data_IF_004963442935
#
_entry.id   IF_004963442935
#
_cell.length_a   1.000
_cell.length_b   1.000
_cell.length_c   1.000
_cell.angle_alpha   90.00
_cell.angle_beta   90.00
_cell.angle_gamma   90.00
#
_symmetry.space_group_name_H-M   'P 1'
#
loop_
_entity.id
_entity.type
_entity.pdbx_description
1 polymer ?
#
# COMPACT_ATOMS: atom_id res chain seq x y z
N UNK A 1 -38.09 -87.64 -42.14
CA UNK A 1 -36.58 -88.93 -41.44
C UNK A 1 -35.89 -87.70 -41.89
N UNK A 2 -35.14 -87.34 -41.03
CA UNK A 2 -34.23 -86.58 -40.89
C UNK A 2 -33.21 -86.33 -39.24
N UNK A 3 -32.65 -86.96 -39.67
CA UNK A 3 -31.67 -87.38 -38.18
C UNK A 3 -30.69 -85.94 -37.66
N UNK A 4 -30.89 -85.51 -36.93
CA UNK A 4 -30.14 -84.57 -36.39
C UNK A 4 -28.92 -84.92 -35.49
N UNK A 5 -27.27 -84.65 -35.90
CA UNK A 5 -26.52 -84.91 -35.76
C UNK A 5 -26.14 -83.96 -34.17
N UNK A 6 -26.29 -84.27 -33.34
CA UNK A 6 -25.17 -83.88 -31.89
C UNK A 6 -23.61 -83.48 -32.34
N UNK A 7 -23.38 -82.12 -32.35
CA UNK A 7 -22.17 -81.58 -32.71
C UNK A 7 -21.66 -81.91 -31.24
N UNK A 8 -20.79 -82.77 -30.86
CA UNK A 8 -20.09 -82.68 -29.01
C UNK A 8 -19.20 -81.30 -29.41
N UNK A 9 -19.55 -80.35 -28.44
CA UNK A 9 -18.59 -79.40 -28.02
C UNK A 9 -17.46 -79.74 -27.17
N UNK A 10 -16.68 -79.46 -27.60
CA UNK A 10 -14.72 -79.44 -27.36
C UNK A 10 -14.85 -78.64 -25.90
N UNK A 11 -14.35 -79.63 -24.91
CA UNK A 11 -13.86 -78.85 -23.85
C UNK A 11 -12.93 -77.75 -23.81
N UNK A 12 -13.17 -76.61 -23.83
CA UNK A 12 -11.75 -75.46 -23.92
C UNK A 12 -10.94 -75.25 -22.42
N UNK A 13 -9.86 -76.00 -22.65
CA UNK A 13 -9.20 -75.54 -21.14
C UNK A 13 -9.63 -73.91 -20.15
N UNK A 14 -9.41 -74.08 -19.35
CA UNK A 14 -9.85 -72.49 -18.12
C UNK A 14 -8.73 -71.67 -18.58
N UNK A 15 -8.81 -70.42 -18.67
CA UNK A 15 -7.67 -69.54 -18.78
C UNK A 15 -6.81 -70.10 -17.20
N UNK A 16 -5.75 -69.95 -17.55
CA UNK A 16 -4.84 -70.32 -16.11
C UNK A 16 -4.58 -68.67 -15.75
N UNK A 17 -5.11 -68.28 -14.42
CA UNK A 17 -5.21 -67.23 -13.99
C UNK A 17 -3.77 -67.37 -13.27
N UNK A 18 -3.02 -66.01 -13.73
CA UNK A 18 -1.32 -65.77 -13.46
C UNK A 18 -1.76 -65.13 -12.36
N UNK A 19 -1.64 -65.51 -10.83
CA UNK A 19 -1.49 -64.49 -9.95
C UNK A 19 -0.43 -64.01 -9.53
N UNK A 20 -0.26 -62.76 -9.86
CA UNK A 20 1.26 -62.27 -9.85
C UNK A 20 0.78 -61.98 -8.26
N UNK A 21 2.38 -62.87 -7.61
CA UNK A 21 3.05 -63.19 -6.73
C UNK A 21 3.31 -61.38 -6.02
N UNK A 22 2.67 -61.28 -4.56
CA UNK A 22 2.63 -59.99 -4.23
C UNK A 22 4.25 -59.86 -3.99
N UNK A 23 4.69 -58.20 -5.30
CA UNK A 23 6.06 -57.75 -5.23
C UNK A 23 5.85 -57.16 -3.63
N UNK A 24 6.84 -57.96 -2.81
CA UNK A 24 7.62 -57.41 -1.52
C UNK A 24 7.80 -56.61 -2.01
N UNK A 25 7.13 -55.03 -1.38
CA UNK A 25 7.61 -53.69 -1.05
C UNK A 25 8.43 -53.57 0.23
N UNK A 26 10.06 -53.37 -0.69
CA UNK A 26 11.81 -53.50 0.21
C UNK A 26 11.02 -52.05 0.97
N UNK A 27 10.79 -52.66 2.16
CA UNK A 27 10.66 -51.75 3.33
C UNK A 27 11.31 -50.61 3.87
N UNK A 28 12.74 -50.51 2.88
CA UNK A 28 13.80 -49.52 3.03
C UNK A 28 13.28 -48.48 1.69
N UNK A 29 12.69 -48.77 1.30
CA UNK A 29 12.43 -47.95 -0.31
C UNK A 29 11.23 -47.30 0.50
N UNK A 30 10.74 -47.91 1.01
CA UNK A 30 9.27 -47.00 1.26
C UNK A 30 9.64 -45.95 2.59
N UNK A 31 10.34 -46.34 3.54
CA UNK A 31 10.95 -45.38 4.32
C UNK A 31 11.43 -44.00 3.80
N UNK A 32 12.83 -44.49 2.80
CA UNK A 32 13.43 -43.68 2.06
C UNK A 32 12.46 -42.75 1.06
N UNK A 33 11.29 -43.31 0.59
CA UNK A 33 10.33 -42.39 0.14
C UNK A 33 9.71 -41.53 1.27
N UNK A 34 9.16 -41.93 2.11
CA UNK A 34 8.37 -41.38 2.86
C UNK A 34 9.26 -40.10 3.94
N UNK A 35 10.56 -40.41 4.22
CA UNK A 35 11.77 -39.60 4.75
C UNK A 35 11.83 -38.42 3.99
N UNK A 36 12.00 -38.63 2.58
CA UNK A 36 12.23 -37.70 1.17
C UNK A 36 11.19 -36.64 1.12
N UNK A 37 9.85 -37.08 1.42
CA UNK A 37 8.54 -36.48 0.97
C UNK A 37 8.57 -35.56 2.53
N UNK A 38 8.84 -36.10 3.81
CA UNK A 38 9.01 -34.94 4.92
C UNK A 38 9.86 -34.09 4.60
N UNK A 39 10.93 -34.16 4.19
CA UNK A 39 12.04 -32.82 3.91
C UNK A 39 11.39 -32.11 2.78
N UNK A 40 10.94 -32.97 1.69
CA UNK A 40 10.01 -31.59 0.63
C UNK A 40 9.35 -30.82 1.23
N UNK A 41 8.22 -31.69 2.29
CA UNK A 41 6.82 -30.54 2.47
C UNK A 41 8.02 -29.65 3.66
N UNK A 42 8.95 -29.71 4.97
CA UNK A 42 9.66 -29.17 5.61
C UNK A 42 10.20 -27.61 4.77
N UNK A 43 10.90 -28.43 3.54
CA UNK A 43 11.80 -27.26 2.82
C UNK A 43 10.36 -26.49 1.64
N UNK A 44 9.84 -26.65 1.80
CA UNK A 44 8.41 -25.91 1.17
C UNK A 44 7.58 -25.15 2.16
N UNK A 45 7.74 -25.61 3.41
CA UNK A 45 6.92 -25.17 4.31
C UNK A 45 7.94 -23.78 5.17
N UNK A 46 9.42 -24.10 5.25
CA UNK A 46 10.71 -23.61 5.99
C UNK A 46 10.62 -22.01 4.42
N UNK A 47 10.78 -22.12 3.16
CA UNK A 47 10.57 -21.45 1.99
C UNK A 47 9.41 -20.19 2.40
N UNK A 48 8.04 -20.86 2.59
CA UNK A 48 6.82 -20.15 2.75
C UNK A 48 6.67 -19.10 3.61
N UNK A 49 7.36 -19.60 4.95
CA UNK A 49 7.90 -19.20 6.04
C UNK A 49 8.60 -18.23 5.93
N UNK A 50 9.72 -18.28 5.34
CA UNK A 50 10.61 -17.26 4.89
C UNK A 50 10.71 -15.97 4.17
N UNK A 51 9.56 -16.76 3.08
CA UNK A 51 9.29 -15.31 1.81
C UNK A 51 8.09 -14.53 2.84
N UNK A 52 6.91 -15.08 3.97
CA UNK A 52 6.33 -14.31 4.75
C UNK A 52 6.94 -13.49 5.48
N UNK A 53 8.50 -14.11 5.93
CA UNK A 53 9.32 -13.26 7.02
C UNK A 53 10.44 -12.11 6.03
N UNK A 54 10.24 -12.33 4.43
CA UNK A 54 10.89 -10.90 4.32
C UNK A 54 10.23 -9.70 4.29
N UNK A 55 11.10 -8.32 4.42
CA UNK A 55 10.00 -7.53 4.38
C UNK A 55 9.33 -7.02 2.95
N UNK A 56 8.40 -5.98 2.78
CA UNK A 56 7.75 -6.36 1.65
C UNK A 56 8.59 -5.25 0.67
N UNK A 57 8.99 -5.16 -0.55
CA UNK A 57 9.22 -4.47 -1.54
C UNK A 57 9.60 -2.93 -1.48
N UNK A 58 10.56 -2.98 -1.58
CA UNK A 58 10.52 -1.02 -2.13
C UNK A 58 9.79 -0.90 -3.15
N UNK A 59 9.27 0.02 -2.92
CA UNK A 59 8.56 0.91 -4.15
C UNK A 59 9.33 1.42 -5.22
N UNK A 60 9.42 1.17 -6.28
CA UNK A 60 9.48 2.13 -7.38
C UNK A 60 8.61 3.42 -8.29
N UNK A 61 9.27 4.38 -8.78
CA UNK A 61 8.72 5.19 -9.04
C UNK A 61 7.50 4.76 -10.13
N UNK A 62 7.68 3.99 -11.16
CA UNK A 62 6.54 3.70 -12.21
C UNK A 62 5.64 2.53 -11.38
N UNK A 63 6.23 2.30 -10.22
CA UNK A 63 5.06 1.48 -9.50
C UNK A 63 3.77 2.57 -9.07
N UNK A 64 4.69 3.57 -8.14
CA UNK A 64 3.73 5.01 -8.04
C UNK A 64 3.31 5.26 -9.01
N UNK A 65 3.26 5.52 -10.17
CA UNK A 65 3.05 6.20 -10.80
C UNK A 65 1.55 5.32 -11.54
N UNK A 66 1.85 3.78 -11.52
CA UNK A 66 0.53 2.96 -12.08
C UNK A 66 -0.19 2.61 -11.00
N UNK A 67 0.05 3.33 -9.81
CA UNK A 67 -0.71 2.99 -8.36
C UNK A 67 -2.35 4.07 -8.43
N UNK A 68 -1.46 5.23 -9.07
CA UNK A 68 -2.47 6.57 -9.07
C UNK A 68 -2.94 6.74 -10.08
N UNK A 69 -2.66 6.13 -11.28
CA UNK A 69 -3.19 6.78 -12.55
C UNK A 69 -4.56 5.55 -12.62
N UNK A 70 -4.17 4.73 -11.78
CA UNK A 70 -5.42 3.09 -11.19
C UNK A 70 -6.97 4.07 -10.54
N UNK A 71 -6.46 5.24 -9.46
CA UNK A 71 -7.05 5.82 -8.79
C UNK A 71 -8.15 6.59 -9.94
N UNK A 72 -9.60 5.82 -9.59
CA UNK A 72 -10.15 6.61 -10.79
C UNK A 72 -10.93 7.85 -10.14
N UNK A 73 -10.80 9.25 -11.13
CA UNK A 73 -11.64 10.40 -9.89
C UNK A 73 -13.32 10.47 -10.70
N UNK A 74 -14.06 11.17 -9.91
CA UNK A 74 -15.42 11.20 -10.06
C UNK A 74 -15.92 11.74 -11.52
N UNK A 75 -14.76 12.15 -12.15
CA UNK A 75 -15.00 12.86 -13.33
C UNK A 75 -14.03 12.05 -14.46
N UNK A 76 -13.71 10.86 -14.26
CA UNK A 76 -13.05 9.98 -14.59
C UNK A 76 -11.39 10.18 -15.31
N UNK A 77 -10.63 11.49 -14.89
CA UNK A 77 -9.17 12.03 -14.87
C UNK A 77 -8.71 11.93 -13.84
N UNK A 78 -7.53 11.15 -14.32
CA UNK A 78 -6.35 11.62 -12.88
C UNK A 78 -5.05 11.88 -13.39
N UNK A 79 -4.73 13.32 -13.43
CA UNK A 79 -3.51 13.96 -13.69
C UNK A 79 -2.72 13.59 -12.72
N UNK A 80 -1.75 12.73 -12.65
CA UNK A 80 -0.45 11.96 -12.34
C UNK A 80 1.08 12.60 -12.97
N UNK A 81 1.38 13.45 -12.18
CA UNK A 81 2.60 14.16 -12.02
C UNK A 81 3.67 13.42 -11.35
N UNK A 82 4.86 13.39 -11.91
CA UNK A 82 5.66 13.43 -11.68
C UNK A 82 6.69 14.48 -10.73
N UNK A 83 7.32 14.08 -9.62
CA UNK A 83 7.67 14.58 -8.88
C UNK A 83 9.36 14.41 -8.50
N UNK A 84 9.88 16.02 -9.30
CA UNK A 84 11.61 15.89 -9.13
C UNK A 84 12.29 16.62 -7.92
N UNK A 85 12.84 16.40 -7.12
CA UNK A 85 13.10 17.59 -6.64
C UNK A 85 14.22 18.53 -6.96
N UNK A 86 14.99 18.51 -7.94
CA UNK A 86 15.58 19.71 -8.91
C UNK A 86 14.34 20.80 -9.47
N UNK A 87 13.22 20.19 -9.88
CA UNK A 87 11.84 20.83 -10.68
C UNK A 87 11.14 21.73 -9.05
N UNK A 88 11.71 21.85 -8.02
CA UNK A 88 11.14 22.57 -7.16
C UNK A 88 11.16 24.23 -6.81
N UNK A 89 10.56 25.15 -7.41
CA UNK A 89 10.78 26.27 -7.23
C UNK A 89 11.13 27.00 -6.02
N UNK A 90 12.34 27.62 -6.19
CA UNK A 90 12.86 28.44 -5.13
C UNK A 90 12.16 29.98 -5.43
N UNK A 91 11.81 30.48 -3.81
CA UNK A 91 11.86 29.83 -2.70
C UNK A 91 10.78 29.44 -2.10
N UNK A 92 10.88 28.40 -0.88
CA UNK A 92 9.86 27.38 -0.22
C UNK A 92 8.96 28.44 0.91
N UNK A 93 8.12 28.26 0.57
CA UNK A 93 7.08 28.82 1.46
C UNK A 93 7.51 28.98 3.52
N UNK A 94 8.32 29.90 3.43
CA UNK A 94 8.48 29.65 4.61
C UNK A 94 7.25 29.45 5.89
N UNK A 95 7.17 28.94 6.52
CA UNK A 95 6.44 28.55 8.20
C UNK A 95 7.01 28.39 9.30
N UNK A 96 5.93 29.45 9.55
CA UNK A 96 5.92 29.82 11.38
C UNK A 96 5.53 29.44 12.21
N UNK A 97 5.71 28.65 13.67
CA UNK A 97 6.96 28.38 14.23
C UNK A 97 7.36 27.26 12.86
N UNK A 98 8.80 27.25 12.87
CA UNK A 98 9.35 26.70 11.66
C UNK A 98 9.46 24.73 11.90
N UNK A 99 9.27 24.43 13.41
CA UNK A 99 9.27 23.15 13.48
C UNK A 99 7.80 22.89 13.37
N UNK A 100 6.86 23.40 12.61
CA UNK A 100 5.51 22.99 12.04
C UNK A 100 6.03 22.72 10.47
N UNK A 101 7.49 23.34 9.76
CA UNK A 101 7.42 23.02 8.51
C UNK A 101 7.07 21.38 7.62
N UNK A 102 7.41 20.23 8.62
CA UNK A 102 7.01 18.91 8.59
C UNK A 102 5.90 18.56 7.85
N UNK A 103 4.95 19.52 8.56
CA UNK A 103 3.84 19.44 8.82
C UNK A 103 3.02 19.52 6.93
N UNK A 104 4.20 20.62 6.31
CA UNK A 104 3.24 21.13 5.16
C UNK A 104 4.20 20.87 3.94
N UNK A 105 4.39 19.82 4.30
CA UNK A 105 5.15 19.03 2.48
C UNK A 105 4.53 19.26 1.33
N UNK A 106 4.69 19.73 0.63
CA UNK A 106 3.53 19.70 -0.61
C UNK A 106 4.04 20.26 -1.87
N UNK A 107 3.46 20.25 -3.10
CA UNK A 107 3.69 20.95 -4.28
C UNK A 107 3.26 22.49 -4.00
N UNK A 108 2.13 22.72 -2.93
CA UNK A 108 1.70 23.77 -2.39
C UNK A 108 2.75 24.85 -2.01
N UNK A 109 3.36 24.16 -1.06
CA UNK A 109 4.50 24.82 -0.61
C UNK A 109 5.88 25.04 -0.92
N UNK A 110 5.79 24.69 -1.83
CA UNK A 110 7.19 24.33 -2.74
C UNK A 110 8.29 23.56 -1.91
N UNK A 111 7.82 22.90 -1.25
CA UNK A 111 8.82 21.72 -0.17
C UNK A 111 8.66 20.71 -0.41
N UNK A 112 9.98 20.28 -0.67
CA UNK A 112 10.37 18.63 -0.62
C UNK A 112 11.11 17.97 0.27
N UNK A 113 10.80 17.27 0.93
CA UNK A 113 11.21 16.38 2.13
C UNK A 113 12.25 15.73 2.01
N UNK A 114 13.28 16.29 2.97
CA UNK A 114 14.94 16.29 3.28
C UNK A 114 15.26 14.83 2.73
N UNK A 115 16.09 14.29 1.94
CA UNK A 115 16.60 12.86 1.96
C UNK A 115 15.38 12.10 0.57
N UNK A 116 14.33 12.39 0.45
CA UNK A 116 13.58 11.79 -0.70
C UNK A 116 14.29 12.31 -1.98
N UNK A 117 13.92 11.15 -2.60
CA UNK A 117 14.81 10.59 -4.08
C UNK A 117 13.45 11.54 -4.85
N UNK A 118 12.56 10.86 -5.36
CA UNK A 118 11.20 11.76 -6.40
C UNK A 118 10.13 10.68 -5.28
N UNK A 119 8.89 11.39 -6.15
CA UNK A 119 7.71 11.30 -6.26
C UNK A 119 6.87 11.20 -7.39
N UNK A 120 5.10 11.13 -7.00
CA UNK A 120 4.20 11.13 -7.96
C UNK A 120 3.28 12.09 -6.93
N UNK A 121 2.47 13.44 -7.84
CA UNK A 121 1.20 13.90 -7.30
C UNK A 121 0.30 13.62 -8.46
N UNK A 122 -1.13 13.83 -7.58
CA UNK A 122 -2.37 14.30 -8.08
C UNK A 122 -3.60 15.53 -7.32
N UNK A 123 -3.84 16.24 -8.05
CA UNK A 123 -4.80 16.97 -7.57
C UNK A 123 -6.09 16.69 -8.24
N UNK A 124 -7.19 16.92 -7.33
CA UNK A 124 -8.52 17.10 -8.22
C UNK A 124 -9.42 18.07 -7.26
N UNK A 125 -10.19 18.48 -7.81
CA UNK A 125 -11.50 19.48 -6.96
C UNK A 125 -12.58 18.61 -6.52
N UNK A 126 -12.93 18.34 -5.33
CA UNK A 126 -14.12 17.44 -4.98
C UNK A 126 -15.17 18.55 -5.13
N UNK A 127 -15.62 19.63 -5.98
CA UNK A 127 -17.03 20.48 -6.55
C UNK A 127 -16.61 21.95 -6.19
N UNK A 128 -17.39 22.94 -6.17
CA UNK A 128 -16.73 24.28 -5.82
C UNK A 128 -16.27 24.48 -4.36
N UNK A 129 -16.13 23.62 -3.23
CA UNK A 129 -15.74 24.06 -2.18
C UNK A 129 -15.02 23.19 -1.84
N UNK A 130 -14.38 22.28 -1.93
CA UNK A 130 -13.17 21.38 -1.82
C UNK A 130 -12.57 21.09 -2.73
N UNK A 131 -10.76 20.76 -2.79
CA UNK A 131 -9.73 20.53 -3.07
C UNK A 131 -8.76 19.41 -2.65
N UNK A 132 -8.51 18.46 -3.23
CA UNK A 132 -7.52 17.39 -2.60
C UNK A 132 -5.96 17.51 -3.65
N UNK A 133 -5.40 16.78 -2.61
CA UNK A 133 -3.72 16.56 -3.39
C UNK A 133 -3.62 15.86 -2.49
N UNK A 134 -2.75 15.00 -2.89
CA UNK A 134 -2.09 13.49 -3.00
C UNK A 134 -0.48 13.69 -3.71
N UNK A 135 0.04 13.91 -2.44
CA UNK A 135 1.68 13.78 -2.47
C UNK A 135 2.72 12.63 -2.35
N UNK A 136 3.11 11.62 -2.43
CA UNK A 136 3.85 10.74 -2.16
C UNK A 136 5.44 10.53 -2.78
N UNK A 137 6.08 10.41 -1.61
CA UNK A 137 7.44 10.44 -1.92
C UNK A 137 8.13 9.23 -1.80
N UNK A 138 9.16 8.93 -2.64
CA UNK A 138 10.27 7.74 -2.21
C UNK A 138 11.30 8.64 -1.48
N UNK A 139 12.09 7.27 -0.61
CA UNK A 139 13.25 7.18 0.20
C UNK A 139 14.03 6.14 -0.42
N UNK A 140 15.19 6.10 -0.20
CA UNK A 140 16.45 5.12 -0.28
C UNK A 140 15.75 3.70 0.21
N UNK A 141 15.56 4.06 1.05
CA UNK A 141 14.39 2.46 1.42
C UNK A 141 13.47 2.74 2.69
N UNK A 142 13.32 2.01 3.67
CA UNK A 142 12.22 1.86 4.21
C UNK A 142 12.60 2.75 5.67
N UNK A 143 13.61 2.77 5.81
CA UNK A 143 14.39 3.35 7.13
C UNK A 143 14.53 4.42 6.64
N UNK A 144 14.79 5.14 5.81
CA UNK A 144 14.46 6.39 5.63
C UNK A 144 13.45 6.89 5.41
N UNK A 145 12.28 6.13 4.88
CA UNK A 145 11.31 6.38 4.73
C UNK A 145 10.12 6.88 6.44
N UNK A 146 10.80 5.83 7.01
CA UNK A 146 10.39 5.85 8.56
C UNK A 146 11.08 6.44 9.12
N UNK A 147 12.30 7.32 9.26
CA UNK A 147 13.05 8.18 10.10
C UNK A 147 12.42 9.76 9.60
N UNK A 148 11.79 9.67 8.51
CA UNK A 148 11.18 10.99 7.67
C UNK A 148 9.35 11.27 8.13
N UNK A 149 9.07 9.98 8.49
CA UNK A 149 7.61 10.10 9.10
C UNK A 149 7.82 10.35 10.47
N UNK A 150 8.64 9.77 11.22
CA UNK A 150 9.03 10.07 12.50
C UNK A 150 8.77 11.94 12.95
N UNK A 151 9.48 12.36 11.77
CA UNK A 151 10.30 14.32 12.00
C UNK A 151 8.25 14.54 11.90
N UNK A 152 7.79 13.97 10.75
CA UNK A 152 6.10 14.64 11.15
C UNK A 152 5.51 14.10 11.90
N UNK A 153 5.74 13.07 12.73
CA UNK A 153 4.69 13.01 14.33
C UNK A 153 5.68 13.57 15.04
N UNK A 154 6.47 13.75 15.14
CA UNK A 154 7.51 14.84 16.13
C UNK A 154 6.99 16.11 16.13
N UNK A 155 6.47 17.14 14.59
CA UNK A 155 6.42 18.07 13.93
C UNK A 155 4.41 18.26 14.57
N UNK A 156 4.05 17.10 14.54
CA UNK A 156 2.67 17.15 14.81
C UNK A 156 2.14 17.35 15.89
N UNK A 157 2.86 16.94 17.13
CA UNK A 157 3.24 16.75 18.95
C UNK A 157 3.44 17.90 18.82
N UNK A 158 4.77 18.41 18.17
CA UNK A 158 4.95 19.77 18.54
C UNK A 158 4.03 21.01 18.69
N UNK A 159 3.78 20.65 17.57
CA UNK A 159 2.80 21.78 16.67
C UNK A 159 0.92 21.73 17.32
N UNK A 160 1.15 20.58 17.68
CA UNK A 160 -0.70 20.52 18.79
C UNK A 160 -0.97 21.97 19.40
N UNK A 161 -2.01 22.93 18.89
CA UNK A 161 -2.42 23.67 19.53
C UNK A 161 -2.12 25.39 19.16
N UNK A 162 -1.40 25.14 18.56
CA UNK A 162 -0.23 26.50 17.60
C UNK A 162 -1.01 26.71 16.59
N UNK A 163 -0.76 28.43 16.67
CA UNK A 163 -1.01 28.90 15.64
C UNK A 163 0.11 29.32 14.51
N UNK A 164 -0.10 28.52 13.34
CA UNK A 164 1.00 28.47 11.98
C UNK A 164 0.79 29.51 11.37
N UNK A 165 1.60 30.37 10.59
CA UNK A 165 1.85 31.40 9.73
C UNK A 165 2.78 31.17 8.25
N UNK A 166 1.96 31.04 7.40
CA UNK A 166 2.53 31.08 6.21
C UNK A 166 3.02 32.43 5.32
N UNK A 167 4.35 32.78 5.08
CA UNK A 167 4.83 34.13 4.59
C UNK A 167 4.16 34.15 2.94
N UNK A 168 4.07 35.27 2.85
CA UNK A 168 3.65 35.56 1.35
C UNK A 168 2.58 34.63 0.84
N UNK A 169 1.28 34.40 2.03
CA UNK A 169 0.07 34.46 2.02
C UNK A 169 -0.51 35.12 2.71
N UNK A 170 -2.04 35.04 3.17
CA UNK A 170 -2.35 35.97 3.89
C UNK A 170 -2.93 35.18 4.64
N UNK A 171 -2.63 34.12 5.11
CA UNK A 171 -2.83 32.77 5.55
C UNK A 171 -2.15 32.16 7.11
N UNK A 172 -2.94 32.23 8.24
CA UNK A 172 -2.64 31.61 9.40
C UNK A 172 -3.90 30.83 9.83
N UNK A 173 -3.63 29.32 10.70
CA UNK A 173 -4.35 28.71 11.27
C UNK A 173 -3.44 27.69 12.53
N UNK A 174 -4.46 27.42 13.40
CA UNK A 174 -4.59 26.41 14.36
C UNK A 174 -4.08 25.13 13.97
N UNK A 175 -3.39 24.29 14.70
CA UNK A 175 -3.15 23.03 14.51
C UNK A 175 -4.04 22.33 15.49
N UNK A 176 -4.72 21.55 14.98
CA UNK A 176 -5.17 20.43 15.34
C UNK A 176 -5.22 19.33 15.37
N UNK A 177 -4.77 18.34 16.83
CA UNK A 177 -4.51 16.44 16.20
C UNK A 177 -6.33 16.04 16.05
N UNK A 178 -6.21 15.04 14.87
CA UNK A 178 -7.39 14.46 14.51
C UNK A 178 -7.57 12.87 14.79
N UNK A 179 -8.11 12.36 15.33
CA UNK A 179 -7.89 11.00 15.77
C UNK A 179 -7.96 10.38 14.21
N UNK A 180 -6.65 9.18 14.39
CA UNK A 180 -6.95 8.17 13.24
C UNK A 180 -7.71 6.74 13.64
N UNK A 181 -8.40 6.52 12.90
CA UNK A 181 -8.89 5.28 12.94
C UNK A 181 -8.69 4.32 11.81
N UNK A 182 -7.49 3.51 12.08
CA UNK A 182 -6.36 2.67 11.50
C UNK A 182 -6.96 1.80 11.79
N UNK A 183 -7.10 0.21 10.70
CA UNK A 183 -7.31 -1.39 10.97
C UNK A 183 -6.06 -1.45 11.86
N UNK A 184 -5.90 -2.71 12.15
CA UNK A 184 -4.50 -3.25 13.51
C UNK A 184 -3.65 -3.79 12.15
N UNK A 185 -3.83 -3.89 11.26
CA UNK A 185 -2.86 -4.13 9.75
C UNK A 185 -2.69 -3.12 9.04
N UNK A 186 -3.41 -2.01 9.14
CA UNK A 186 -2.49 -0.76 8.33
C UNK A 186 -1.48 0.10 8.50
N UNK A 187 -1.10 0.23 7.35
CA UNK A 187 0.09 1.12 7.26
C UNK A 187 0.06 2.46 8.77
N UNK A 188 1.44 2.61 9.15
CA UNK A 188 1.29 3.97 10.11
C UNK A 188 0.71 5.67 9.28
N UNK A 189 0.03 5.64 10.02
CA UNK A 189 -0.82 6.95 9.74
C UNK A 189 -1.30 8.05 10.84
N UNK A 190 -0.75 9.27 10.64
CA UNK A 190 -1.39 10.54 11.32
C UNK A 190 -2.05 11.16 10.66
N UNK A 191 -2.82 12.13 11.63
CA UNK A 191 -3.62 13.39 10.82
C UNK A 191 -3.63 14.24 11.59
N UNK A 192 -3.93 15.54 10.87
CA UNK A 192 -4.63 17.10 11.90
C UNK A 192 -5.19 17.82 10.68
N UNK A 193 -5.61 18.89 11.54
CA UNK A 193 -6.12 19.68 10.67
C UNK A 193 -5.66 20.80 11.12
N UNK A 194 -5.96 21.88 9.91
CA UNK A 194 -5.77 23.47 10.50
C UNK A 194 -6.41 24.25 9.85
N UNK A 195 -7.00 25.04 10.99
CA UNK A 195 -8.48 25.80 11.38
C UNK A 195 -8.03 26.87 10.71
N UNK A 196 -8.09 27.91 9.73
CA UNK A 196 -8.30 29.26 9.60
C UNK A 196 -9.23 30.09 10.18
N UNK A 197 -10.26 29.52 10.75
CA UNK A 197 -11.07 30.33 11.20
C UNK A 197 -11.84 30.28 10.57
N UNK A 198 -12.97 31.32 11.09
CA UNK A 198 -14.86 31.79 10.12
C UNK A 198 -14.70 32.13 8.71
N UNK A 199 -15.30 31.31 8.27
CA UNK A 199 -14.82 31.65 6.44
C UNK A 199 -13.63 31.66 5.91
N UNK A 200 -13.08 31.05 6.09
CA UNK A 200 -11.21 30.76 5.51
C UNK A 200 -11.00 29.64 4.98
N UNK A 201 -11.90 28.62 5.33
CA UNK A 201 -12.22 27.46 5.25
C UNK A 201 -11.05 26.53 6.23
N UNK A 202 -10.97 25.07 6.47
CA UNK A 202 -10.20 24.31 6.41
C UNK A 202 -9.24 23.43 5.75
N UNK A 203 -7.92 23.11 6.42
CA UNK A 203 -7.28 22.24 5.56
C UNK A 203 -6.91 21.12 6.99
N UNK A 204 -7.27 19.77 5.96
CA UNK A 204 -7.41 18.52 6.25
C UNK A 204 -6.03 17.52 5.95
N UNK A 205 -5.09 17.21 7.01
CA UNK A 205 -4.09 16.81 7.02
C UNK A 205 -4.09 15.32 7.03
N UNK A 206 -3.66 14.46 5.93
CA UNK A 206 -3.34 13.12 6.54
C UNK A 206 -2.15 12.41 5.37
N UNK A 207 -0.96 11.65 6.48
CA UNK A 207 -0.11 11.33 6.41
C UNK A 207 0.09 9.82 6.44
N UNK A 208 0.61 9.22 5.51
CA UNK A 208 0.86 7.69 5.85
C UNK A 208 2.64 7.35 5.36
N UNK A 209 2.52 6.08 6.38
CA UNK A 209 3.92 5.42 5.77
C UNK A 209 3.19 4.40 5.18
N UNK A 210 3.97 3.57 4.26
CA UNK A 210 4.30 2.45 3.56
C UNK A 210 5.53 1.96 2.90
N UNK A 211 6.20 1.07 3.64
CA UNK A 211 7.38 0.69 3.29
C UNK A 211 8.40 1.76 2.85
N UNK A 212 9.11 1.91 1.98
CA UNK A 212 10.06 2.85 1.46
C UNK A 212 9.16 4.55 1.05
N UNK A 213 7.91 4.87 1.26
CA UNK A 213 7.31 6.07 0.81
C UNK A 213 6.63 6.51 2.12
N UNK A 214 6.49 7.88 1.59
CA UNK A 214 5.30 8.55 2.48
C UNK A 214 4.48 9.39 1.75
N UNK A 215 2.86 9.51 2.52
CA UNK A 215 2.44 10.26 1.66
C UNK A 215 1.69 11.37 2.23
N UNK A 216 1.11 12.49 2.18
CA UNK A 216 0.87 13.47 2.27
C UNK A 216 -0.62 13.81 1.90
N UNK A 217 -1.85 13.80 2.23
CA UNK A 217 -3.16 14.30 1.84
C UNK A 217 -3.57 15.60 2.22
N UNK A 218 -3.47 16.70 1.33
CA UNK A 218 -4.32 17.86 1.61
C UNK A 218 -5.65 17.79 1.41
N UNK A 219 -6.63 18.07 2.15
CA UNK A 219 -8.04 18.48 2.22
C UNK A 219 -7.90 19.68 2.53
N UNK A 220 -8.57 20.65 1.42
CA UNK A 220 -9.49 22.07 1.71
C UNK A 220 -10.64 21.79 1.39
N UNK A 221 -11.35 22.57 2.77
CA UNK A 221 -12.41 22.53 2.85
C UNK A 221 -12.94 24.08 3.02
N UNK A 222 -14.08 24.67 2.22
CA UNK A 222 -14.52 26.05 2.37
C UNK A 222 -16.03 25.44 3.61
N UNK A 223 -16.91 24.51 3.31
CA UNK A 223 -17.70 23.86 4.05
C UNK A 223 -18.10 24.80 5.29
N UNK A 224 -18.96 25.78 5.60
CA UNK A 224 -19.26 25.66 6.99
C UNK A 224 -19.78 24.09 8.04
N UNK A 225 -19.50 24.79 9.15
CA UNK A 225 -19.39 23.55 10.11
C UNK A 225 -18.22 22.65 10.50
N UNK A 226 -18.39 21.70 11.71
CA UNK A 226 -16.85 20.96 12.15
C UNK A 226 -16.88 20.65 11.22
N UNK A 227 -15.02 20.18 11.33
CA UNK A 227 -14.54 19.44 10.56
C UNK A 227 -15.01 17.87 10.55
N UNK A 228 -15.14 17.45 9.27
CA UNK A 228 -15.73 15.80 8.57
C UNK A 228 -14.25 15.09 8.67
N UNK A 229 -13.92 14.57 9.55
CA UNK A 229 -12.51 13.85 9.25
C UNK A 229 -12.15 12.59 8.31
N UNK A 230 -14.10 12.06 8.22
CA UNK A 230 -14.33 10.43 7.60
C UNK A 230 -13.75 10.42 6.24
N UNK A 231 -14.40 11.44 5.09
CA UNK A 231 -14.15 11.72 3.40
C UNK A 231 -12.80 11.43 3.48
N UNK A 232 -11.66 12.22 5.02
CA UNK A 232 -10.41 12.15 3.86
C UNK A 232 -9.71 10.97 4.62
N UNK A 233 -10.17 10.79 5.74
CA UNK A 233 -9.80 8.83 6.19
C UNK A 233 -10.08 8.28 5.00
N UNK A 234 -11.09 7.88 4.97
CA UNK A 234 -11.75 6.84 3.49
C UNK A 234 -10.83 7.05 2.47
N UNK A 235 -10.38 8.11 1.92
CA UNK A 235 -9.84 8.13 0.63
C UNK A 235 -8.00 7.94 1.23
N UNK A 236 -7.63 8.40 2.39
CA UNK A 236 -6.14 7.57 2.35
C UNK A 236 -6.16 5.85 2.61
N UNK A 237 -7.72 5.43 3.39
CA UNK A 237 -7.78 3.94 2.85
C UNK A 237 -8.19 3.63 2.14
N UNK A 238 -8.09 4.50 1.37
CA UNK A 238 -8.00 3.93 -0.43
C UNK A 238 -7.18 3.71 -1.18
N UNK A 239 -5.81 4.91 -0.50
CA UNK A 239 -4.47 4.71 -0.89
C UNK A 239 -3.89 3.79 -0.28
N UNK A 240 -4.07 3.48 0.48
CA UNK A 240 -3.35 2.61 1.39
C UNK A 240 -3.67 1.12 0.41
N UNK A 241 -4.83 0.65 0.48
CA UNK A 241 -5.20 -0.58 0.06
C UNK A 241 -4.08 -0.60 -1.62
N UNK A 242 -5.00 0.51 -2.77
CA UNK A 242 -3.97 0.61 -3.41
C UNK A 242 -2.11 0.02 -3.65
N UNK A 243 -1.66 1.18 -3.16
CA UNK A 243 -0.67 0.64 -3.22
C UNK A 243 -0.11 -0.59 -2.34
N UNK A 244 -0.89 -1.01 -1.29
CA UNK A 244 -0.78 -2.45 -0.57
C UNK A 244 -0.98 -3.75 -1.69
N UNK A 245 -1.36 -3.74 -2.52
CA UNK A 245 -1.64 -4.49 -3.59
C UNK A 245 -1.12 -4.42 -5.01
N UNK A 246 -0.25 -2.88 -5.00
CA UNK A 246 0.71 -3.07 -5.95
C UNK A 246 1.91 -3.58 -5.78
N UNK A 247 2.44 -3.56 -3.98
CA UNK A 247 3.03 -3.61 -3.28
C UNK A 247 3.09 -5.89 -3.51
N UNK A 248 1.94 -6.03 -3.09
CA UNK A 248 2.10 -7.73 -3.04
C UNK A 248 2.12 -8.16 -4.29
N UNK A 249 1.78 -7.52 -5.62
CA UNK A 249 1.67 -7.89 -7.03
C UNK A 249 3.22 -8.05 -7.21
N UNK A 250 4.13 -6.90 -6.67
CA UNK A 250 5.52 -7.05 -6.95
C UNK A 250 5.81 -8.10 -6.05
N UNK A 251 5.35 -8.40 -5.24
CA UNK A 251 6.27 -9.52 -4.22
C UNK A 251 6.07 -10.71 -5.18
N UNK A 252 4.43 -11.25 -5.53
CA UNK A 252 4.68 -12.39 -6.05
C UNK A 252 5.52 -12.51 -7.52
N UNK A 253 5.59 -11.33 -8.12
CA UNK A 253 6.70 -11.58 -9.36
C UNK A 253 7.98 -11.80 -9.39
N UNK A 254 8.53 -11.79 -7.86
CA UNK A 254 10.17 -12.45 -7.94
C UNK A 254 10.13 -13.65 -7.43
#
# INVERSE_FOLDING_TARGET
MTTSEVRDEADAPAPEVLEAAPRSVDRRLVRALVAAAVVAVLAVAGLAVWQKLQPPPDFTLAQLQGAYTGMVRSDGTNDVSTIDPSRFPEPPLRISPEACTPLFVSTISNQFPPAALDGVSTYWLGGASSSISLFTVRYADADAAEAAFRVVGDASTGCAGQTVTFSGTEGSGRVEEVPVTAPADAPEQLAFALDRGRGQGRYALHVLRLSNTVTWQYRYDTSPGPYDAIPAQQLMNGVSRQLLSVQQAAAAAR
#
